data_IF_280790442643
#
_entry.id   IF_280790442643
#
_cell.length_a   1.000
_cell.length_b   1.000
_cell.length_c   1.000
_cell.angle_alpha   90.00
_cell.angle_beta   90.00
_cell.angle_gamma   90.00
#
_symmetry.space_group_name_H-M   'P 1'
#
loop_
_entity.id
_entity.type
_entity.pdbx_description
1 polymer ?
#
# COMPACT_ATOMS: atom_id res chain seq x y z
N UNK A 1 7.70 10.33 -14.93
CA UNK A 1 7.82 9.78 -14.10
C UNK A 1 7.49 8.66 -13.56
N UNK A 2 7.92 7.51 -13.37
CA UNK A 2 7.79 6.59 -13.14
C UNK A 2 7.33 6.57 -11.35
N UNK A 3 6.49 6.45 -10.82
CA UNK A 3 6.14 6.20 -9.29
C UNK A 3 6.98 4.66 -8.88
N UNK A 4 7.33 5.04 -7.97
CA UNK A 4 8.40 4.58 -7.19
C UNK A 4 7.73 3.50 -5.11
N UNK A 5 8.16 2.57 -4.86
CA UNK A 5 7.51 1.84 -3.89
C UNK A 5 8.04 3.00 -3.07
N UNK A 6 8.81 3.89 -2.76
CA UNK A 6 9.23 4.59 -2.00
C UNK A 6 8.48 5.87 -1.50
N UNK A 7 7.90 6.38 -3.10
CA UNK A 7 6.56 7.31 -3.19
C UNK A 7 5.14 6.86 -2.25
N UNK A 8 5.13 5.94 -2.52
CA UNK A 8 3.79 5.02 -2.05
C UNK A 8 4.40 5.42 -0.40
N UNK A 9 5.13 4.43 0.32
CA UNK A 9 5.50 4.56 2.15
C UNK A 9 5.76 6.14 1.89
N UNK A 10 6.15 6.88 1.39
CA UNK A 10 5.95 8.48 1.60
C UNK A 10 4.61 8.85 2.01
N UNK A 11 4.16 8.30 0.87
CA UNK A 11 2.90 9.20 0.76
C UNK A 11 1.66 8.58 2.02
N UNK A 12 1.89 7.30 2.09
CA UNK A 12 1.46 6.26 3.10
C UNK A 12 1.79 7.27 4.86
N UNK A 13 2.59 7.61 4.79
CA UNK A 13 3.53 8.49 6.26
C UNK A 13 2.67 9.30 6.44
N UNK A 14 2.53 10.30 5.21
CA UNK A 14 2.02 11.94 5.47
C UNK A 14 0.56 11.73 5.82
N UNK A 15 -0.38 10.83 5.35
CA UNK A 15 -1.52 10.17 5.73
C UNK A 15 -1.86 9.67 7.42
N UNK A 16 -1.14 9.11 7.44
CA UNK A 16 -0.83 8.38 8.63
C UNK A 16 -0.19 9.43 10.16
N UNK A 17 0.32 10.92 9.40
CA UNK A 17 0.93 11.58 9.77
C UNK A 17 2.26 11.04 10.80
N UNK A 18 2.81 10.16 10.41
CA UNK A 18 4.14 9.36 10.41
C UNK A 18 5.60 9.34 10.08
N UNK A 19 5.62 11.21 9.76
CA UNK A 19 6.51 11.08 8.49
C UNK A 19 7.75 11.50 9.48
N UNK A 20 8.12 12.04 10.61
CA UNK A 20 8.96 12.36 11.62
C UNK A 20 10.15 11.46 11.55
N UNK A 21 11.52 11.53 10.88
CA UNK A 21 12.19 10.19 11.41
C UNK A 21 12.89 10.65 12.80
N UNK A 22 13.22 10.04 13.58
CA UNK A 22 13.79 8.01 13.39
C UNK A 22 12.68 8.05 14.41
N UNK A 23 11.35 9.15 15.02
CA UNK A 23 10.17 8.28 15.65
C UNK A 23 9.14 7.71 14.93
N UNK A 24 9.55 6.93 13.64
CA UNK A 24 8.21 6.27 12.91
C UNK A 24 7.27 5.15 14.09
N UNK A 25 6.09 5.59 13.62
CA UNK A 25 5.36 4.43 14.46
C UNK A 25 5.31 3.19 13.76
N UNK A 26 4.92 3.29 12.83
CA UNK A 26 5.29 1.85 11.85
C UNK A 26 6.74 1.78 11.46
N UNK A 27 7.36 0.46 11.29
CA UNK A 27 8.83 0.57 10.43
C UNK A 27 8.60 0.28 8.92
N UNK A 28 9.71 0.61 8.54
CA UNK A 28 9.91 0.94 7.16
C UNK A 28 9.63 -1.27 6.44
N UNK A 29 9.58 -1.92 7.25
CA UNK A 29 9.98 -3.16 6.92
C UNK A 29 8.68 -3.58 7.02
N UNK A 30 7.36 -2.98 7.82
CA UNK A 30 6.30 -3.40 8.17
C UNK A 30 5.53 -2.43 6.59
N UNK A 31 5.95 -1.58 6.52
CA UNK A 31 4.87 -1.04 5.60
C UNK A 31 5.05 -1.66 3.92
N UNK A 32 6.43 -1.83 3.86
CA UNK A 32 7.22 -2.58 2.33
C UNK A 32 6.36 -3.70 2.28
N UNK A 33 6.25 -4.58 3.54
CA UNK A 33 5.03 -5.93 3.37
C UNK A 33 3.81 -5.72 2.93
N UNK A 34 3.29 -4.42 3.59
CA UNK A 34 1.63 -4.23 3.42
C UNK A 34 1.72 -3.57 1.90
N UNK A 35 3.12 -3.15 1.66
CA UNK A 35 2.65 -2.69 -0.17
C UNK A 35 2.56 -3.91 -0.94
N UNK A 36 3.48 -4.91 -0.75
CA UNK A 36 3.50 -6.45 -1.02
C UNK A 36 2.07 -7.21 -0.75
N UNK A 37 1.32 -7.02 0.12
CA UNK A 37 -0.02 -7.83 0.50
C UNK A 37 -0.61 -6.87 -0.33
N UNK A 38 -0.74 -5.42 -0.27
CA UNK A 38 -2.12 -4.34 -1.03
C UNK A 38 -1.84 -5.39 -2.98
N UNK A 39 -0.50 -4.91 -3.38
CA UNK A 39 -0.21 -5.57 -4.58
C UNK A 39 -1.17 -6.87 -5.03
N UNK A 40 -0.66 -7.89 -3.84
CA UNK A 40 -1.52 -9.12 -3.81
C UNK A 40 -2.99 -8.91 -4.10
N UNK A 41 -3.71 -7.97 -2.80
CA UNK A 41 -5.22 -8.07 -3.11
C UNK A 41 -5.56 -7.45 -3.81
N UNK A 42 -4.70 -6.77 -4.92
CA UNK A 42 -5.34 -5.97 -5.99
C UNK A 42 -5.18 -6.60 -7.50
N UNK A 43 -4.15 -7.84 -7.05
CA UNK A 43 -4.45 -8.88 -8.27
C UNK A 43 -5.72 -9.81 -8.26
N UNK A 44 -6.03 -9.98 -6.57
CA UNK A 44 -8.05 -10.92 -6.58
C UNK A 44 -8.42 -10.41 -7.18
N UNK A 45 -8.19 -9.02 -6.98
CA UNK A 45 -9.94 -8.37 -6.86
C UNK A 45 -9.82 -8.12 -8.80
N UNK A 46 -8.63 -7.94 -9.46
CA UNK A 46 -8.83 -7.08 -10.60
C UNK A 46 -7.37 -8.00 -11.29
N UNK A 47 -7.72 -9.38 -11.38
CA UNK A 47 -6.55 -9.90 -11.85
C UNK A 47 -5.96 -9.20 -13.14
N UNK A 48 -6.37 -8.39 -14.24
CA UNK A 48 -5.79 -8.41 -15.52
C UNK A 48 -4.59 -7.09 -14.97
N UNK A 49 -4.61 -6.84 -13.28
CA UNK A 49 -3.34 -5.65 -12.84
C UNK A 49 -2.39 -6.67 -13.00
N UNK A 50 -1.98 -7.97 -13.08
CA UNK A 50 -0.80 -8.89 -13.03
C UNK A 50 -0.29 -9.31 -14.64
N UNK A 51 -0.83 -8.11 -15.59
CA UNK A 51 -0.13 -8.49 -16.51
C UNK A 51 0.51 -7.05 -16.75
N UNK A 52 1.50 -6.83 -16.69
CA UNK A 52 2.54 -6.11 -17.22
C UNK A 52 2.99 -5.74 -18.65
N UNK A 53 2.90 -4.71 -19.51
CA UNK A 53 3.38 -5.00 -20.91
C UNK A 53 2.97 -6.04 -21.25
N UNK A 54 1.59 -6.66 -20.55
CA UNK A 54 1.74 -7.81 -21.59
C UNK A 54 1.89 -9.16 -21.23
N UNK A 55 2.98 -9.17 -20.11
CA UNK A 55 3.74 -10.19 -19.54
C UNK A 55 2.57 -10.41 -18.05
N UNK A 56 2.25 -11.94 -17.88
CA UNK A 56 1.69 -11.85 -16.31
C UNK A 56 2.97 -12.18 -15.30
N UNK A 57 2.56 -11.79 -14.25
CA UNK A 57 3.15 -11.69 -13.62
C UNK A 57 2.34 -12.85 -11.79
N UNK A 58 3.59 -13.32 -11.31
CA UNK A 58 2.70 -13.89 -9.71
C UNK A 58 3.02 -12.73 -8.58
N UNK A 59 2.63 -11.75 -8.84
CA UNK A 59 2.28 -10.50 -7.66
C UNK A 59 4.31 -9.67 -7.33
N UNK A 60 4.39 -9.02 -6.44
CA UNK A 60 5.73 -8.58 -6.29
C UNK A 60 6.16 -8.62 -5.56
N UNK A 61 7.12 -9.23 -4.85
CA UNK A 61 8.08 -9.38 -4.38
C UNK A 61 8.62 -7.66 -3.65
N UNK A 62 8.61 -7.33 -2.80
CA UNK A 62 9.39 -6.06 -2.41
C UNK A 62 10.00 -5.93 -1.27
N UNK A 63 11.20 -6.44 -1.51
CA UNK A 63 12.27 -6.51 -0.42
C UNK A 63 12.67 -5.25 -0.04
N UNK A 64 12.97 -5.77 1.39
CA UNK A 64 13.39 -4.28 2.07
C UNK A 64 14.63 -3.26 1.66
N UNK A 65 14.46 -2.29 1.64
CA UNK A 65 15.78 -1.40 1.06
C UNK A 65 15.45 -0.98 -0.43
N UNK A 66 14.29 -1.78 -1.44
CA UNK A 66 14.09 -1.67 -3.04
C UNK A 66 13.07 -0.43 -3.18
N UNK A 67 13.48 0.92 -2.07
CA UNK A 67 12.27 2.04 -2.15
C UNK A 67 12.35 2.38 -3.43
N UNK A 68 13.79 2.38 -4.01
CA UNK A 68 13.79 2.89 -5.78
C UNK A 68 12.77 2.13 -6.81
N UNK A 69 12.76 0.65 -6.51
CA UNK A 69 11.96 0.09 -7.53
C UNK A 69 10.63 0.80 -7.71
N UNK A 70 10.65 0.46 -8.88
CA UNK A 70 9.08 1.11 -9.86
C UNK A 70 8.19 0.32 -9.58
N UNK A 71 6.86 0.90 -9.04
CA UNK A 71 5.27 0.65 -8.54
C UNK A 71 4.65 -0.11 -9.73
N UNK A 72 4.94 -1.76 -9.44
CA UNK A 72 4.27 -2.38 -11.07
C UNK A 72 3.38 -2.27 -11.17
N UNK A 73 2.61 -1.75 -10.92
CA UNK A 73 1.56 -1.67 -11.30
C UNK A 73 0.61 -0.20 -12.13
N UNK A 74 -0.12 0.10 -12.57
CA UNK A 74 -0.35 1.05 -13.23
C UNK A 74 -0.89 2.21 -11.87
N UNK A 75 -0.22 3.80 -12.20
CA UNK A 75 -0.07 4.52 -11.53
C UNK A 75 -1.57 4.83 -10.72
N UNK A 76 -2.75 5.05 -11.85
CA UNK A 76 -4.08 5.02 -11.33
C UNK A 76 -4.70 4.29 -9.92
N UNK A 77 -3.68 3.11 -9.57
CA UNK A 77 -3.85 2.49 -8.20
C UNK A 77 -2.99 3.28 -6.96
N UNK A 78 -2.30 4.06 -7.13
CA UNK A 78 -1.58 4.79 -6.42
C UNK A 78 -2.31 5.07 -5.11
N UNK A 79 -3.58 5.46 -5.04
CA UNK A 79 -4.25 6.16 -4.24
C UNK A 79 -5.19 4.81 -3.21
N UNK A 80 -5.39 4.18 -3.78
CA UNK A 80 -5.73 2.52 -3.70
C UNK A 80 -4.84 1.53 -2.80
N UNK A 81 -3.57 2.14 -3.43
CA UNK A 81 -2.42 1.05 -2.82
C UNK A 81 -2.52 1.61 -1.35
N UNK A 82 -2.41 3.31 -1.04
CA UNK A 82 -2.08 4.27 0.17
C UNK A 82 -2.76 3.74 1.17
N UNK A 83 -4.43 3.77 0.77
CA UNK A 83 -5.35 3.72 1.32
C UNK A 83 -5.25 1.94 1.85
N UNK A 84 -5.28 1.27 1.58
CA UNK A 84 -4.63 -0.27 1.81
C UNK A 84 -3.64 -0.55 2.90
N UNK A 85 -2.48 0.45 2.36
CA UNK A 85 -1.38 0.17 3.48
C UNK A 85 -1.84 1.50 4.91
N UNK A 86 -2.84 1.79 4.35
CA UNK A 86 -3.18 2.71 5.90
C UNK A 86 -4.27 2.04 6.77
N UNK A 87 -5.17 1.13 6.29
CA UNK A 87 -5.57 0.29 7.03
C UNK A 87 -5.00 -0.84 7.50
N UNK A 88 -3.56 -1.42 6.60
CA UNK A 88 -2.76 -2.16 7.48
C UNK A 88 -2.29 -1.57 8.82
N UNK A 89 -1.88 -0.38 8.76
CA UNK A 89 -0.80 -0.05 9.67
C UNK A 89 -2.23 0.25 10.98
N UNK A 90 -3.36 1.12 10.71
CA UNK A 90 -4.21 1.08 11.57
C UNK A 90 -5.15 -0.08 12.02
N UNK A 91 -4.94 -1.35 11.47
CA UNK A 91 -5.74 -2.49 11.82
C UNK A 91 -4.69 -3.15 12.72
N UNK A 92 -3.30 -2.81 12.67
CA UNK A 92 -2.44 -3.73 13.42
C UNK A 92 -2.35 -2.92 14.87
N UNK A 93 -2.91 -1.45 14.93
CA UNK A 93 -2.76 -0.95 16.17
C UNK A 93 -4.36 -0.58 16.92
N UNK A 94 -5.03 -1.84 16.42
CA UNK A 94 -6.67 -1.94 16.70
C UNK A 94 -6.93 -1.75 18.26
N UNK A 95 -5.77 -1.99 19.11
CA UNK A 95 -5.76 -1.89 20.73
C UNK A 95 -7.43 -0.33 21.02
N UNK A 96 -6.75 0.56 19.72
CA UNK A 96 -7.67 1.87 20.18
C UNK A 96 -9.01 1.73 19.00
N UNK A 97 -10.32 1.57 19.73
CA UNK A 97 -11.37 1.42 18.82
C UNK A 97 -11.43 2.66 17.93
N UNK A 98 -11.22 3.56 17.84
CA UNK A 98 -10.96 5.17 16.87
C UNK A 98 -10.12 4.44 15.43
N UNK A 99 -9.10 3.60 15.97
CA UNK A 99 -7.79 3.03 14.74
C UNK A 99 -8.74 2.18 14.57
N UNK A 100 -9.64 1.01 14.65
CA UNK A 100 -9.97 -0.17 14.14
C UNK A 100 -11.18 0.38 13.20
N UNK A 101 -11.90 2.01 13.54
CA UNK A 101 -12.94 2.67 12.77
C UNK A 101 -12.48 3.04 11.51
N UNK A 102 -11.19 3.81 11.66
CA UNK A 102 -10.47 4.20 10.53
C UNK A 102 -9.97 3.07 9.80
N UNK A 103 -9.38 2.25 9.90
CA UNK A 103 -8.50 0.90 9.56
C UNK A 103 -10.11 0.27 8.18
N UNK A 104 -10.75 0.30 8.75
CA UNK A 104 -12.24 -0.38 8.18
C UNK A 104 -12.35 0.67 6.91
N UNK A 105 -12.30 2.17 7.58
CA UNK A 105 -12.80 3.28 6.79
C UNK A 105 -11.80 3.55 5.28
N UNK A 106 -9.94 3.38 5.92
CA UNK A 106 -9.66 3.14 4.85
C UNK A 106 -9.56 1.72 3.53
N UNK A 107 -9.81 0.49 4.00
CA UNK A 107 -9.93 -0.43 3.60
C UNK A 107 -11.08 -0.51 2.92
N UNK A 108 -12.16 0.22 2.94
CA UNK A 108 -13.14 0.18 1.94
C UNK A 108 -13.20 1.33 0.94
N UNK A 109 -11.93 2.73 1.45
CA UNK A 109 -11.76 3.50 0.26
C UNK A 109 -10.57 2.28 -0.92
N UNK A 110 -10.19 1.34 -0.03
CA UNK A 110 -9.03 0.71 -1.15
C UNK A 110 -9.87 -0.03 -2.01
N UNK A 111 -11.04 -0.88 -1.30
CA UNK A 111 -11.85 -1.52 -2.15
C UNK A 111 -12.55 -0.59 -3.44
N UNK A 112 -13.40 0.61 -2.84
CA UNK A 112 -13.41 1.36 -4.20
C UNK A 112 -12.71 1.90 -5.41
N UNK A 113 -11.94 2.07 -4.67
CA UNK A 113 -10.34 2.63 -5.80
C UNK A 113 -10.34 1.56 -6.67
N UNK A 114 -9.75 0.31 -6.08
CA UNK A 114 -9.72 -0.85 -6.58
C UNK A 114 -10.41 -1.48 -7.64
N UNK A 115 -11.86 -1.20 -7.29
CA UNK A 115 -13.13 -1.47 -8.76
C UNK A 115 -13.51 -0.55 -9.82
N UNK A 116 -12.85 0.50 -9.48
CA UNK A 116 -13.03 1.75 -10.98
C UNK A 116 -12.40 1.72 -11.79
#
# INVERSE_FOLDING_TARGET
MAMTIGDIEKRVRAVLMDDVPPDYRWSEAFILGAIEDGVAFLHSIRPETRYVDGILTDGVKVPQGAKDEEFPVHSRYREAMVAYVAYKCLERDSADTQNLNLAETYLNKAKTLMQV
#
